data_IF_848868357320
#
_entry.id   IF_848868357320
#
_cell.length_a   1.000
_cell.length_b   1.000
_cell.length_c   1.000
_cell.angle_alpha   90.00
_cell.angle_beta   90.00
_cell.angle_gamma   90.00
#
_symmetry.space_group_name_H-M   'P 1'
#
loop_
_entity.id
_entity.type
_entity.pdbx_description
1 polymer ?
#
# COMPACT_ATOMS: atom_id res chain seq x y z
N UNK A 1 43.28 -2.57 44.89
CA UNK A 1 43.07 -3.36 43.87
C UNK A 1 41.97 -4.22 43.57
N UNK A 2 41.69 -4.96 45.10
CA UNK A 2 40.18 -6.02 44.99
C UNK A 2 38.59 -4.90 44.26
N UNK A 3 38.61 -4.22 44.69
CA UNK A 3 37.46 -2.90 44.22
C UNK A 3 37.48 -2.66 42.75
N UNK A 4 38.40 -2.21 41.97
CA UNK A 4 38.87 -2.06 40.94
C UNK A 4 38.42 -2.92 40.17
N UNK A 5 39.23 -4.54 40.41
CA UNK A 5 38.57 -5.31 39.41
C UNK A 5 37.07 -6.16 39.76
N UNK A 6 36.42 -5.34 40.38
CA UNK A 6 34.61 -5.74 40.43
C UNK A 6 34.16 -4.62 39.64
N UNK A 7 34.64 -3.39 39.60
CA UNK A 7 34.08 -2.56 38.96
C UNK A 7 34.54 -2.64 36.91
N UNK A 8 35.90 -2.91 36.85
CA UNK A 8 35.60 -3.71 35.64
C UNK A 8 35.33 -4.57 34.85
N UNK A 9 34.85 -5.89 35.64
CA UNK A 9 34.05 -7.09 35.55
C UNK A 9 32.55 -6.74 35.70
N UNK A 10 32.31 -5.49 36.13
CA UNK A 10 30.41 -4.70 36.18
C UNK A 10 30.51 -4.48 34.90
N UNK A 11 31.53 -3.14 34.43
CA UNK A 11 31.22 -2.84 33.26
C UNK A 11 31.72 -3.18 32.01
N UNK A 12 32.24 -4.28 32.09
CA UNK A 12 32.52 -5.13 30.84
C UNK A 12 31.16 -5.95 30.90
N UNK A 13 30.59 -6.64 31.96
CA UNK A 13 29.13 -7.36 31.59
C UNK A 13 28.04 -6.48 31.16
N UNK A 14 28.06 -5.65 31.53
CA UNK A 14 26.71 -4.65 31.33
C UNK A 14 27.32 -4.35 29.78
N UNK A 15 28.23 -4.05 29.10
CA UNK A 15 28.86 -3.82 27.77
C UNK A 15 28.24 -5.22 26.98
N UNK A 16 29.00 -6.44 27.28
CA UNK A 16 28.57 -7.44 26.63
C UNK A 16 26.52 -7.08 26.52
N UNK A 17 26.42 -7.32 27.50
CA UNK A 17 24.76 -7.40 27.26
C UNK A 17 23.97 -5.95 26.28
N UNK A 18 24.22 -4.87 26.52
CA UNK A 18 23.96 -3.96 25.75
C UNK A 18 24.12 -4.32 23.97
N UNK A 19 25.78 -4.91 23.89
CA UNK A 19 25.71 -4.95 22.56
C UNK A 19 24.95 -6.45 21.59
N UNK A 20 24.40 -6.87 22.43
CA UNK A 20 23.19 -8.17 22.39
C UNK A 20 22.53 -7.86 21.12
N UNK A 21 21.56 -6.92 20.87
CA UNK A 21 20.26 -6.20 20.70
C UNK A 21 20.36 -6.17 19.07
N UNK A 22 21.34 -6.21 18.50
CA UNK A 22 21.44 -5.94 16.81
C UNK A 22 21.60 -7.66 16.26
N UNK A 23 21.68 -8.75 16.85
CA UNK A 23 22.20 -9.88 16.54
C UNK A 23 20.95 -10.39 15.79
N UNK A 24 19.82 -10.25 16.50
CA UNK A 24 18.52 -10.77 16.16
C UNK A 24 17.87 -9.82 14.76
N UNK A 25 18.80 -9.11 14.39
CA UNK A 25 17.79 -8.02 12.87
C UNK A 25 18.35 -9.09 11.97
N UNK A 26 17.00 -8.72 11.10
CA UNK A 26 17.32 -9.35 9.76
C UNK A 26 18.55 -8.41 8.81
N UNK A 27 19.28 -7.57 9.20
CA UNK A 27 20.19 -6.68 8.52
C UNK A 27 21.78 -6.41 9.25
N UNK A 28 21.52 -7.37 10.29
CA UNK A 28 22.69 -8.43 11.23
C UNK A 28 23.88 -8.59 10.02
N UNK A 29 25.16 -8.56 10.45
CA UNK A 29 26.20 -8.34 9.45
C UNK A 29 26.99 -10.06 10.19
N UNK A 30 25.78 -11.27 10.45
CA UNK A 30 25.71 -12.20 10.38
C UNK A 30 25.51 -12.95 8.90
N UNK A 31 26.35 -14.63 8.95
CA UNK A 31 26.08 -15.37 7.68
C UNK A 31 24.34 -15.37 7.70
N UNK A 32 24.09 -15.38 6.48
CA UNK A 32 22.92 -16.07 5.83
C UNK A 32 22.08 -16.66 7.17
N UNK A 33 22.29 -18.06 7.44
CA UNK A 33 21.53 -19.10 7.88
C UNK A 33 21.53 -18.76 9.99
N UNK A 34 22.56 -17.53 10.30
CA UNK A 34 21.98 -17.13 11.46
C UNK A 34 21.43 -15.49 11.32
N UNK A 35 21.13 -15.32 10.48
CA UNK A 35 20.09 -13.96 10.51
C UNK A 35 18.50 -14.24 10.70
N UNK A 36 18.04 -13.35 11.23
CA UNK A 36 16.48 -13.52 11.47
C UNK A 36 15.68 -14.04 10.18
N UNK A 37 14.53 -14.40 10.04
CA UNK A 37 13.73 -14.85 9.18
C UNK A 37 12.99 -13.40 8.97
N UNK A 38 13.29 -13.03 7.52
CA UNK A 38 12.61 -12.30 6.72
C UNK A 38 10.93 -11.85 7.05
N UNK A 39 10.69 -10.99 7.59
CA UNK A 39 9.22 -11.05 8.11
C UNK A 39 8.33 -11.49 7.36
N UNK A 40 7.44 -12.64 7.02
CA UNK A 40 6.57 -12.78 5.97
C UNK A 40 5.83 -11.41 5.30
N UNK A 41 5.82 -11.20 3.95
CA UNK A 41 5.09 -9.91 3.87
C UNK A 41 3.46 -10.29 3.93
N UNK A 42 3.25 -9.43 4.39
CA UNK A 42 1.72 -9.38 5.30
C UNK A 42 0.68 -9.62 4.31
N UNK A 43 0.31 -10.98 4.77
CA UNK A 43 -0.66 -12.21 3.85
C UNK A 43 -1.82 -11.01 3.18
N UNK A 44 -1.53 -10.85 1.73
CA UNK A 44 -2.62 -10.15 0.85
C UNK A 44 -3.96 -10.77 1.12
N UNK A 45 -4.97 -9.95 1.82
CA UNK A 45 -5.86 -10.78 2.17
C UNK A 45 -6.88 -10.77 0.51
N UNK A 46 -8.06 -11.42 1.06
CA UNK A 46 -9.42 -11.48 -0.38
C UNK A 46 -9.02 -10.23 -1.12
N UNK A 47 -9.33 -10.58 -2.66
CA UNK A 47 -9.15 -9.32 -3.07
C UNK A 47 -10.79 -8.78 -3.18
N UNK A 48 -10.66 -7.41 -2.85
CA UNK A 48 -11.99 -6.88 -2.91
C UNK A 48 -12.72 -6.72 -4.09
N UNK A 49 -14.12 -6.98 -3.89
CA UNK A 49 -14.91 -6.69 -4.83
C UNK A 49 -14.92 -5.44 -5.41
N UNK A 50 -14.41 -4.83 -6.40
CA UNK A 50 -14.11 -3.51 -6.77
C UNK A 50 -15.66 -2.76 -7.09
N UNK A 51 -16.36 -3.80 -8.09
CA UNK A 51 -17.12 -3.17 -8.92
C UNK A 51 -18.51 -3.28 -7.72
N UNK A 52 -18.43 -3.68 -6.88
CA UNK A 52 -19.76 -3.80 -5.50
C UNK A 52 -19.23 -2.36 -4.99
N UNK A 53 -18.02 -2.46 -4.77
CA UNK A 53 -17.69 -0.89 -3.93
C UNK A 53 -18.03 0.65 -4.76
N UNK A 54 -17.61 0.58 -5.86
CA UNK A 54 -18.32 1.18 -7.32
C UNK A 54 -19.24 1.94 -6.87
N UNK A 55 -20.50 0.75 -7.02
CA UNK A 55 -21.92 0.75 -7.33
C UNK A 55 -22.06 1.39 -6.10
N UNK A 56 -21.69 1.41 -4.63
CA UNK A 56 -22.17 1.89 -3.64
C UNK A 56 -21.16 3.10 -3.42
N UNK A 57 -20.17 3.64 -3.96
CA UNK A 57 -19.56 4.24 -3.41
C UNK A 57 -18.68 5.08 -4.38
N UNK A 58 -19.37 5.44 -5.45
CA UNK A 58 -18.85 6.15 -6.82
C UNK A 58 -18.77 7.57 -6.41
N UNK A 59 -18.88 8.03 -5.63
CA UNK A 59 -18.59 9.78 -5.39
C UNK A 59 -17.50 9.80 -4.37
N UNK A 60 -16.73 8.49 -3.91
CA UNK A 60 -15.78 8.63 -3.38
C UNK A 60 -14.51 8.35 -4.90
N UNK A 61 -15.17 8.36 -5.94
CA UNK A 61 -14.13 8.38 -6.82
C UNK A 61 -13.78 9.44 -7.98
N UNK A 62 -15.51 9.86 -8.06
CA UNK A 62 -15.58 11.28 -8.83
C UNK A 62 -16.14 12.36 -7.87
N UNK A 63 -16.41 13.69 -8.46
CA UNK A 63 -16.76 14.24 -7.15
C UNK A 63 -18.87 14.28 -7.65
N UNK A 64 -19.02 13.98 -6.48
CA UNK A 64 -20.53 13.75 -6.08
C UNK A 64 -21.80 14.83 -7.67
N UNK A 65 -21.23 15.73 -8.19
CA UNK A 65 -21.50 16.65 -8.83
C UNK A 65 -21.49 15.83 -10.77
N UNK A 66 -20.40 15.25 -10.67
CA UNK A 66 -20.06 15.13 -12.12
C UNK A 66 -21.28 13.85 -12.25
N UNK A 67 -21.43 13.62 -13.47
CA UNK A 67 -22.15 12.49 -13.98
C UNK A 67 -21.50 11.82 -14.80
N UNK A 68 -20.47 10.89 -14.06
CA UNK A 68 -19.87 9.58 -14.80
C UNK A 68 -20.51 8.51 -15.84
N UNK A 69 -20.44 8.37 -16.58
CA UNK A 69 -20.73 7.41 -17.58
C UNK A 69 -19.64 6.41 -18.25
N UNK A 70 -20.08 5.46 -18.36
CA UNK A 70 -19.83 4.02 -19.08
C UNK A 70 -18.18 3.69 -17.94
N UNK A 71 -18.57 3.48 -16.94
CA UNK A 71 -17.89 3.06 -15.87
C UNK A 71 -16.93 1.88 -16.03
N UNK A 72 -15.36 1.75 -16.03
CA UNK A 72 -15.35 0.34 -16.26
C UNK A 72 -14.18 0.59 -15.31
N UNK A 73 -14.12 -1.14 -14.61
CA UNK A 73 -12.71 -0.91 -13.64
C UNK A 73 -12.02 -2.15 -13.80
N UNK A 74 -10.43 -1.82 -13.70
CA UNK A 74 -9.46 -3.00 -13.83
C UNK A 74 -9.57 -4.04 -12.48
N UNK A 75 -8.88 -4.85 -13.18
CA UNK A 75 -8.70 -6.09 -11.41
C UNK A 75 -7.64 -5.43 -10.45
N UNK A 76 -8.57 -5.59 -9.60
CA UNK A 76 -7.80 -5.31 -7.72
C UNK A 76 -6.52 -6.25 -8.07
N UNK A 77 -5.20 -5.22 -7.72
CA UNK A 77 -3.82 -5.35 -7.31
C UNK A 77 -3.89 -4.96 -5.79
N UNK A 78 -2.53 -5.76 -5.47
CA UNK A 78 -1.82 -5.85 -4.68
C UNK A 78 -1.09 -4.23 -4.83
N UNK A 79 -1.34 -3.70 -3.40
CA UNK A 79 -0.63 -1.99 -3.02
C UNK A 79 0.92 -2.52 -3.24
N UNK A 80 1.62 -1.91 -4.29
CA UNK A 80 2.98 -2.30 -3.51
C UNK A 80 3.47 -0.86 -2.81
N UNK A 81 3.13 -0.20 -2.33
CA UNK A 81 3.64 0.40 -1.86
C UNK A 81 3.20 0.90 0.02
N UNK A 82 2.43 -0.15 -0.17
CA UNK A 82 1.67 -0.58 1.76
C UNK A 82 0.79 -1.82 1.84
N UNK A 83 0.10 -1.40 2.97
CA UNK A 83 -1.27 -2.14 2.66
C UNK A 83 -2.55 -2.05 2.10
N UNK A 84 -3.19 -2.54 1.47
CA UNK A 84 -4.40 -2.90 0.61
C UNK A 84 -4.23 -2.89 -1.07
N UNK A 85 -5.42 -2.75 -1.30
CA UNK A 85 -5.65 -2.94 -3.16
C UNK A 85 -5.35 -1.78 -3.57
N UNK A 86 -5.22 -1.53 -5.20
CA UNK A 86 -4.72 -0.58 -6.23
C UNK A 86 -6.24 -1.43 -7.16
N UNK A 87 -7.25 -0.65 -7.74
CA UNK A 87 -7.25 -0.42 -9.19
C UNK A 87 -7.46 0.60 -9.90
N UNK A 88 -7.81 0.27 -11.38
CA UNK A 88 -7.91 1.66 -12.15
C UNK A 88 -9.35 1.75 -12.57
N UNK A 89 -10.42 2.98 -12.61
CA UNK A 89 -11.16 3.40 -12.76
C UNK A 89 -11.23 4.22 -13.77
N UNK A 90 -11.66 4.37 -14.92
CA UNK A 90 -12.12 4.64 -16.24
C UNK A 90 -13.34 5.00 -16.29
N UNK A 91 -14.12 5.96 -16.74
CA UNK A 91 -15.34 6.46 -16.92
C UNK A 91 -15.18 7.66 -18.29
N UNK A 92 -16.68 8.07 -18.34
CA UNK A 92 -16.52 9.36 -19.31
C UNK A 92 -17.29 9.85 -17.98
N UNK A 93 -16.84 11.76 -17.98
CA UNK A 93 -16.80 12.08 -16.73
C UNK A 93 -17.23 13.72 -17.30
N UNK A 94 -18.86 13.88 -16.94
CA UNK A 94 -19.42 15.41 -17.07
C UNK A 94 -18.89 16.04 -16.20
N UNK A 95 -18.41 17.15 -16.44
CA UNK A 95 -18.19 18.42 -15.26
C UNK A 95 -19.02 18.64 -14.53
N UNK A 96 -18.80 19.57 -13.03
CA UNK A 96 -20.14 20.24 -12.56
C UNK A 96 -21.08 21.27 -13.51
N UNK A 97 -20.45 21.80 -14.53
CA UNK A 97 -20.87 22.58 -15.22
C UNK A 97 -21.36 22.51 -16.45
N UNK A 98 -21.86 20.62 -16.83
CA UNK A 98 -21.94 20.26 -17.79
C UNK A 98 -21.18 20.10 -18.83
N UNK A 99 -20.14 20.80 -19.06
CA UNK A 99 -19.11 20.19 -20.06
C UNK A 99 -18.72 18.86 -19.98
N UNK A 100 -18.30 18.05 -20.77
CA UNK A 100 -17.81 17.09 -21.11
C UNK A 100 -16.25 17.09 -21.17
N UNK A 101 -16.02 16.53 -20.52
CA UNK A 101 -13.90 16.50 -19.45
C UNK A 101 -13.55 15.22 -20.43
N UNK A 102 -14.21 14.36 -21.63
CA UNK A 102 -14.56 13.26 -21.93
C UNK A 102 -13.66 12.06 -20.83
N UNK A 103 -12.97 10.85 -21.55
CA UNK A 103 -12.50 9.91 -20.56
C UNK A 103 -11.46 10.69 -19.59
N UNK A 104 -12.16 9.81 -18.45
CA UNK A 104 -11.04 10.09 -16.95
C UNK A 104 -10.94 8.98 -16.57
N UNK A 105 -9.56 8.81 -16.00
CA UNK A 105 -9.22 7.20 -15.50
C UNK A 105 -8.47 7.86 -14.48
N UNK A 106 -9.02 7.14 -13.37
CA UNK A 106 -7.94 7.47 -11.35
C UNK A 106 -7.81 6.03 -10.93
N UNK A 107 -6.54 6.15 -10.46
CA UNK A 107 -6.30 4.68 -9.73
C UNK A 107 -6.78 5.26 -8.05
N UNK A 108 -7.63 4.37 -8.12
CA UNK A 108 -8.54 4.25 -6.71
C UNK A 108 -7.19 3.44 -5.66
N UNK A 109 -6.98 3.40 -4.08
CA UNK A 109 -6.44 2.91 -3.04
C UNK A 109 -7.97 1.74 -2.25
N UNK A 110 -7.69 1.02 -2.28
CA UNK A 110 -8.81 0.50 -1.54
C UNK A 110 -8.39 -0.03 -0.13
N UNK A 111 -8.18 0.19 1.17
CA UNK A 111 -7.94 -0.32 2.24
C UNK A 111 -9.48 -0.23 3.28
N UNK A 112 -8.89 -1.26 4.19
CA UNK A 112 -10.46 -1.78 4.93
C UNK A 112 -11.35 -2.34 4.40
N UNK A 113 -11.61 -2.44 2.87
CA UNK A 113 -13.26 -2.77 2.28
C UNK A 113 -13.51 -0.63 1.89
N UNK A 114 -12.83 0.47 1.99
CA UNK A 114 -13.18 1.88 1.22
C UNK A 114 -12.57 2.41 0.70
N UNK A 115 -12.67 3.07 -0.53
CA UNK A 115 -11.72 3.53 -1.18
C UNK A 115 -11.10 4.98 -0.20
N UNK A 116 -10.11 4.76 0.12
CA UNK A 116 -8.94 5.32 0.53
C UNK A 116 -8.93 6.63 0.45
N UNK A 117 -7.78 6.41 -1.20
CA UNK A 117 -7.90 7.56 -1.70
C UNK A 117 -8.01 7.14 -3.50
N UNK A 118 -8.23 8.44 -4.29
CA UNK A 118 -7.94 8.75 -5.51
C UNK A 118 -6.84 9.18 -5.89
N UNK A 119 -6.41 8.55 -7.16
CA UNK A 119 -5.50 9.78 -7.92
C UNK A 119 -5.68 9.95 -9.34
N UNK A 120 -5.37 10.80 -10.02
CA UNK A 120 -5.51 11.02 -11.40
C UNK A 120 -4.57 10.11 -11.76
N UNK A 121 -4.58 9.33 -13.02
CA UNK A 121 -3.91 8.58 -13.67
C UNK A 121 -3.24 9.32 -14.77
N UNK A 122 -2.05 9.68 -14.44
CA UNK A 122 -0.83 10.18 -15.46
C UNK A 122 -0.80 9.24 -16.82
N UNK A 123 -0.15 9.35 -17.81
CA UNK A 123 0.56 9.25 -19.12
C UNK A 123 1.13 7.96 -18.68
N UNK A 124 2.40 7.94 -17.93
CA UNK A 124 3.32 6.72 -17.21
C UNK A 124 2.82 6.11 -16.49
N UNK A 125 1.19 6.16 -16.25
CA UNK A 125 0.59 4.65 -14.97
C UNK A 125 0.46 3.67 -15.60
N UNK A 126 0.67 3.00 -14.88
CA UNK A 126 0.58 1.64 -15.09
C UNK A 126 -1.51 1.56 -15.32
N UNK A 127 -2.22 2.06 -14.88
CA UNK A 127 -3.83 2.35 -15.80
C UNK A 127 -3.76 2.30 -16.87
N UNK A 128 -2.82 3.03 -17.57
CA UNK A 128 -3.24 3.14 -19.32
C UNK A 128 -3.32 1.97 -19.66
N UNK A 129 -2.54 1.09 -19.49
CA UNK A 129 -2.56 -0.05 -20.18
C UNK A 129 -2.84 -1.34 -19.53
N UNK A 130 -4.01 -1.03 -18.70
CA UNK A 130 -4.92 -2.06 -18.07
C UNK A 130 -5.76 -2.60 -18.63
N UNK A 131 -6.21 -4.15 -18.62
CA UNK A 131 -7.57 -4.42 -18.85
C UNK A 131 -8.58 -3.76 -18.12
N UNK A 132 -9.80 -3.66 -18.93
CA UNK A 132 -11.13 -2.64 -18.31
C UNK A 132 -12.32 -3.48 -18.54
N UNK A 133 -12.86 -4.02 -17.50
CA UNK A 133 -14.57 -4.84 -17.30
C UNK A 133 -15.35 -3.44 -16.91
N UNK A 134 -16.67 -3.61 -17.06
CA UNK A 134 -17.94 -2.60 -17.07
C UNK A 134 -18.11 -2.85 -15.99
N UNK A 135 -18.04 -1.99 -15.38
CA UNK A 135 -18.89 -2.08 -13.37
C UNK A 135 -20.27 -2.31 -13.64
#
# INVERSE_FOLDING_TARGET
>A
MRRIGVHIAVVAGVALTLAGCGFADVRAPVPDFMRGKTPDPPALGTPPDVKLLLRQKLDSVFVAASQPTQVRVSEPRPNLRGPGWTACVKAEVVSVTGKPLGTQTYRIEISDGAIADRQKVEAEDTGATESYEPV
#
